data_IF_117980929224
#
_entry.id   IF_117980929224
#
_cell.length_a   1.000
_cell.length_b   1.000
_cell.length_c   1.000
_cell.angle_alpha   90.00
_cell.angle_beta   90.00
_cell.angle_gamma   90.00
#
_symmetry.space_group_name_H-M   'P 1'
#
loop_
_entity.id
_entity.type
_entity.pdbx_description
1 polymer ?
#
# COMPACT_ATOMS: atom_id res chain seq x y z
N UNK A 1 25.94 -18.08 -24.41
CA UNK A 1 24.62 -18.12 -23.64
C UNK A 1 24.63 -19.65 -22.86
N UNK A 2 25.24 -20.48 -23.02
CA UNK A 2 24.82 -21.60 -21.87
C UNK A 2 25.64 -21.42 -20.90
N UNK A 3 27.17 -20.86 -20.90
CA UNK A 3 28.00 -20.98 -20.10
C UNK A 3 27.90 -19.40 -19.34
N UNK A 4 27.25 -18.59 -19.73
CA UNK A 4 27.01 -16.84 -19.30
C UNK A 4 25.69 -17.97 -18.39
N UNK A 5 24.68 -18.23 -18.39
CA UNK A 5 23.70 -18.58 -17.68
C UNK A 5 24.63 -19.37 -16.61
N UNK A 6 24.89 -20.29 -16.74
CA UNK A 6 25.96 -21.14 -15.82
C UNK A 6 26.23 -20.37 -14.62
N UNK A 7 27.24 -19.63 -15.16
CA UNK A 7 27.98 -18.18 -14.31
C UNK A 7 26.99 -17.17 -13.66
N UNK A 8 25.82 -17.09 -14.40
CA UNK A 8 24.79 -16.65 -13.12
C UNK A 8 23.83 -17.12 -12.15
N UNK A 9 23.85 -18.47 -12.55
CA UNK A 9 23.06 -19.24 -11.58
C UNK A 9 24.25 -19.41 -10.53
N UNK A 10 25.80 -19.79 -10.68
CA UNK A 10 26.94 -19.75 -9.82
C UNK A 10 26.75 -18.59 -8.78
N UNK A 11 26.32 -17.89 -9.40
CA UNK A 11 27.02 -16.06 -8.77
C UNK A 11 26.07 -15.20 -9.11
N UNK A 12 24.99 -15.32 -8.48
CA UNK A 12 23.86 -14.06 -8.97
C UNK A 12 24.05 -12.58 -7.93
N UNK A 13 25.15 -12.55 -7.72
CA UNK A 13 25.32 -11.40 -6.80
C UNK A 13 26.04 -10.37 -7.97
N UNK A 14 26.65 -10.69 -9.12
CA UNK A 14 27.42 -9.95 -9.93
C UNK A 14 26.28 -9.56 -11.09
N UNK A 15 25.59 -10.39 -11.21
CA UNK A 15 24.29 -10.02 -12.49
C UNK A 15 24.33 -8.17 -12.65
N UNK A 16 24.72 -7.63 -13.83
CA UNK A 16 24.63 -6.49 -13.95
C UNK A 16 23.24 -6.08 -15.13
N UNK A 17 23.06 -4.30 -15.07
CA UNK A 17 22.15 -4.09 -15.88
C UNK A 17 22.22 -4.73 -17.26
N UNK A 18 23.16 -4.69 -18.03
CA UNK A 18 23.30 -5.89 -19.31
C UNK A 18 22.74 -7.00 -19.51
N UNK A 19 23.32 -7.66 -18.41
CA UNK A 19 22.59 -9.05 -18.29
C UNK A 19 21.16 -9.22 -18.01
N UNK A 20 20.81 -8.13 -17.71
CA UNK A 20 19.35 -7.82 -17.24
C UNK A 20 18.59 -7.81 -18.42
N UNK A 21 19.28 -7.21 -19.89
CA UNK A 21 18.41 -6.91 -20.94
C UNK A 21 18.23 -8.60 -21.57
N UNK A 22 19.36 -9.22 -21.54
CA UNK A 22 19.72 -10.64 -22.15
C UNK A 22 18.54 -11.47 -21.11
N UNK A 23 18.38 -11.48 -20.29
CA UNK A 23 18.03 -12.48 -19.37
C UNK A 23 16.39 -12.08 -19.16
N UNK A 24 15.99 -11.12 -19.65
CA UNK A 24 14.59 -10.16 -20.11
C UNK A 24 14.34 -10.59 -21.59
N UNK A 25 14.82 -10.80 -22.62
CA UNK A 25 14.86 -11.51 -24.10
C UNK A 25 14.76 -13.06 -23.75
N UNK A 26 15.47 -13.50 -22.64
CA UNK A 26 15.33 -15.34 -22.28
C UNK A 26 13.86 -15.77 -21.06
N UNK A 27 13.16 -14.68 -20.85
CA UNK A 27 12.13 -14.14 -20.27
C UNK A 27 11.00 -14.99 -21.46
N UNK A 28 11.16 -13.38 -22.39
CA UNK A 28 10.11 -13.31 -23.63
C UNK A 28 9.84 -14.98 -24.22
N UNK A 29 11.24 -15.07 -24.65
CA UNK A 29 11.12 -16.44 -24.97
C UNK A 29 10.80 -18.14 -24.42
N UNK A 30 11.30 -17.87 -23.43
CA UNK A 30 10.71 -18.70 -22.47
C UNK A 30 9.65 -18.43 -21.20
N UNK A 31 8.77 -18.33 -21.18
CA UNK A 31 7.80 -17.48 -20.28
C UNK A 31 7.56 -18.55 -18.48
N UNK A 32 8.12 -19.59 -18.92
CA UNK A 32 7.84 -20.46 -17.58
C UNK A 32 9.17 -21.13 -17.23
N UNK A 33 10.23 -20.38 -17.62
CA UNK A 33 11.37 -20.50 -17.26
C UNK A 33 11.40 -19.78 -15.68
N UNK A 34 11.71 -20.36 -14.75
CA UNK A 34 11.16 -19.87 -13.22
C UNK A 34 12.83 -19.71 -12.91
N UNK A 35 13.70 -19.73 -13.10
CA UNK A 35 15.25 -19.25 -13.24
C UNK A 35 15.53 -18.62 -13.56
N UNK A 36 15.32 -18.47 -14.85
CA UNK A 36 15.66 -16.75 -15.95
C UNK A 36 14.90 -15.78 -15.13
N UNK A 37 13.14 -16.08 -14.71
CA UNK A 37 12.60 -15.29 -14.07
C UNK A 37 13.44 -14.31 -12.45
N UNK A 38 13.92 -15.65 -11.62
CA UNK A 38 14.50 -15.34 -10.69
C UNK A 38 16.26 -14.56 -10.09
N UNK A 39 16.76 -14.84 -11.51
CA UNK A 39 18.04 -14.31 -12.04
C UNK A 39 17.74 -13.00 -12.65
N UNK A 40 16.57 -12.56 -12.97
CA UNK A 40 16.46 -11.37 -13.73
C UNK A 40 15.58 -10.70 -12.20
N UNK A 41 15.12 -10.89 -11.11
CA UNK A 41 14.03 -10.15 -10.44
C UNK A 41 15.61 -10.05 -9.34
N UNK A 42 16.61 -10.85 -9.84
CA UNK A 42 17.99 -10.78 -8.22
C UNK A 42 18.99 -9.55 -9.02
N UNK A 43 18.94 -9.61 -10.76
CA UNK A 43 20.11 -8.42 -11.27
C UNK A 43 18.95 -6.91 -11.16
N UNK A 44 17.55 -7.03 -11.17
CA UNK A 44 16.65 -5.79 -10.80
C UNK A 44 17.24 -5.47 -8.76
N UNK A 45 17.03 -6.40 -8.09
CA UNK A 45 17.58 -6.44 -6.76
C UNK A 45 18.49 -5.66 -7.11
N UNK A 46 19.85 -6.17 -7.36
CA UNK A 46 21.43 -5.63 -7.39
C UNK A 46 21.74 -3.99 -7.53
N UNK A 47 20.74 -3.68 -9.10
CA UNK A 47 20.67 -2.50 -9.80
C UNK A 47 19.79 -1.27 -8.99
N UNK A 48 19.01 -1.70 -7.82
CA UNK A 48 18.18 -0.99 -7.13
C UNK A 48 16.91 -0.75 -8.15
N UNK A 49 16.68 -1.02 -9.57
CA UNK A 49 15.59 -0.88 -9.64
C UNK A 49 13.98 -0.54 -9.74
N UNK A 50 13.46 0.44 -10.23
CA UNK A 50 11.85 0.85 -10.06
C UNK A 50 11.12 -0.61 -9.87
N UNK A 51 11.27 -1.22 -11.25
CA UNK A 51 10.76 -2.31 -11.50
C UNK A 51 10.64 -3.49 -10.80
N UNK A 52 11.76 -3.28 -9.82
CA UNK A 52 12.07 -4.85 -9.10
C UNK A 52 10.70 -4.72 -8.05
N UNK A 53 10.09 -4.22 -7.23
CA UNK A 53 8.64 -4.55 -6.76
C UNK A 53 7.62 -5.71 -7.99
N UNK A 54 7.40 -4.72 -9.05
CA UNK A 54 6.43 -5.41 -10.26
C UNK A 54 6.69 -6.91 -10.40
N UNK A 55 7.85 -6.86 -10.47
CA UNK A 55 8.77 -8.08 -11.20
C UNK A 55 8.54 -9.17 -9.99
N UNK A 56 8.97 -8.74 -8.62
CA UNK A 56 8.62 -9.54 -7.54
C UNK A 56 7.68 -10.34 -7.40
N UNK A 57 5.99 -9.65 -7.63
CA UNK A 57 4.85 -10.18 -7.82
C UNK A 57 4.89 -11.11 -8.61
N UNK A 58 5.14 -11.03 -9.93
CA UNK A 58 5.23 -11.67 -11.16
C UNK A 58 5.78 -13.06 -10.44
N UNK A 59 7.16 -13.04 -10.84
CA UNK A 59 8.03 -14.06 -10.46
C UNK A 59 7.79 -14.77 -9.23
N UNK A 60 7.23 -14.13 -8.17
CA UNK A 60 6.25 -14.97 -7.11
C UNK A 60 5.05 -15.68 -7.26
N UNK A 61 4.18 -15.65 -8.76
CA UNK A 61 3.32 -16.45 -9.18
C UNK A 61 3.95 -17.31 -9.80
N UNK A 62 5.42 -16.88 -10.17
CA UNK A 62 5.51 -18.67 -11.08
C UNK A 62 6.39 -19.52 -10.46
N UNK A 63 7.12 -19.16 -9.15
CA UNK A 63 7.66 -20.07 -8.44
C UNK A 63 6.96 -20.40 -7.90
N UNK A 64 7.46 -22.31 -7.45
CA UNK A 64 6.45 -23.27 -6.93
C UNK A 64 6.99 -23.35 -5.53
N UNK A 65 8.15 -22.69 -4.73
CA UNK A 65 7.75 -22.23 -3.83
C UNK A 65 8.44 -21.08 -3.26
N UNK A 66 7.82 -20.51 -2.86
CA UNK A 66 7.67 -18.91 -2.26
C UNK A 66 8.61 -18.76 -1.06
N UNK A 67 8.78 -19.43 -0.29
CA UNK A 67 9.56 -19.83 0.65
C UNK A 67 11.11 -19.84 0.64
N UNK A 68 11.30 -20.51 -0.60
CA UNK A 68 13.08 -21.31 -0.90
C UNK A 68 13.00 -19.36 -1.79
N UNK A 69 11.64 -18.83 -2.74
CA UNK A 69 12.32 -17.19 -3.28
C UNK A 69 12.34 -16.57 -2.01
N UNK A 70 12.10 -16.43 -1.35
CA UNK A 70 11.93 -15.74 0.07
C UNK A 70 13.21 -15.79 0.73
N UNK A 71 13.73 -16.95 0.87
CA UNK A 71 14.90 -17.15 1.05
C UNK A 71 16.50 -16.70 0.39
N UNK A 72 15.88 -16.89 -1.06
CA UNK A 72 17.06 -16.37 -2.00
C UNK A 72 17.56 -15.16 -2.04
N UNK A 73 16.23 -14.27 -1.92
CA UNK A 73 16.23 -12.92 -1.92
C UNK A 73 16.19 -12.31 -0.42
N UNK A 74 16.67 -12.92 0.47
CA UNK A 74 16.87 -12.73 1.96
C UNK A 74 17.85 -13.11 2.47
N UNK A 75 19.34 -13.92 2.07
CA UNK A 75 19.89 -14.51 2.94
C UNK A 75 21.04 -14.04 2.83
N UNK A 76 21.24 -12.87 2.00
CA UNK A 76 22.43 -12.01 2.30
C UNK A 76 22.42 -10.64 3.30
N UNK A 77 20.84 -10.59 3.56
CA UNK A 77 20.90 -9.91 4.59
C UNK A 77 20.60 -10.22 5.91
N UNK A 78 19.98 -11.41 6.13
CA UNK A 78 20.39 -12.41 7.45
C UNK A 78 21.88 -12.59 8.03
N UNK A 79 22.53 -12.89 6.63
CA UNK A 79 24.11 -12.78 7.09
C UNK A 79 24.71 -11.64 7.64
N UNK A 80 24.28 -10.24 7.32
CA UNK A 80 24.42 -9.01 7.41
C UNK A 80 23.46 -8.99 8.71
N UNK A 81 22.63 -9.18 8.88
CA UNK A 81 22.25 -8.84 10.67
C UNK A 81 22.66 -9.32 11.56
N UNK A 82 23.20 -11.29 11.27
CA UNK A 82 23.85 -11.73 12.38
C UNK A 82 25.42 -11.08 12.46
N UNK A 83 25.79 -10.17 11.61
CA UNK A 83 27.36 -9.54 11.84
C UNK A 83 27.16 -8.63 12.68
N UNK A 84 25.98 -7.75 12.17
CA UNK A 84 25.99 -6.36 12.93
C UNK A 84 25.50 -6.51 14.40
N UNK A 85 24.42 -8.12 14.74
CA UNK A 85 24.00 -8.56 16.01
C UNK A 85 25.34 -8.31 17.03
N UNK A 86 26.50 -8.82 16.76
CA UNK A 86 28.22 -9.12 17.23
C UNK A 86 28.96 -7.96 17.63
N UNK A 87 28.39 -6.79 17.32
CA UNK A 87 29.25 -5.73 16.72
C UNK A 87 28.46 -4.16 17.06
N UNK A 88 27.20 -4.17 17.81
CA UNK A 88 26.60 -3.26 18.74
C UNK A 88 26.96 -3.22 20.14
N UNK A 89 28.10 -3.38 20.51
CA UNK A 89 28.88 -3.02 21.58
C UNK A 89 29.78 -2.11 21.06
N UNK A 90 29.63 -0.45 21.46
CA UNK A 90 30.37 0.67 20.82
C UNK A 90 30.02 1.06 19.40
N UNK A 91 29.26 2.37 19.90
CA UNK A 91 29.34 3.40 19.14
C UNK A 91 28.37 4.43 18.71
N UNK A 92 28.14 5.77 19.45
CA UNK A 92 27.43 6.75 19.31
C UNK A 92 26.65 7.51 18.23
N UNK A 93 25.47 8.03 18.50
CA UNK A 93 24.98 9.40 18.37
C UNK A 93 25.85 10.22 17.58
N UNK A 94 25.97 10.24 15.84
CA UNK A 94 25.27 11.13 15.01
C UNK A 94 26.13 10.39 13.64
N UNK A 95 24.36 10.46 13.42
CA UNK A 95 23.81 10.19 11.76
C UNK A 95 22.45 9.43 11.14
N UNK A 96 21.42 10.34 11.74
CA UNK A 96 20.28 10.30 11.20
C UNK A 96 19.56 10.10 10.11
N UNK A 97 20.25 9.51 9.08
CA UNK A 97 20.27 8.88 7.47
C UNK A 97 18.94 8.96 6.87
N UNK A 98 18.09 9.34 5.75
CA UNK A 98 16.84 8.94 5.95
C UNK A 98 16.38 7.47 5.71
N UNK A 99 17.43 6.81 5.59
CA UNK A 99 17.30 5.09 5.92
C UNK A 99 17.16 5.03 7.37
N UNK A 100 17.55 5.21 8.48
CA UNK A 100 17.14 4.96 9.60
C UNK A 100 15.42 5.62 10.03
N UNK A 101 15.68 6.56 9.61
CA UNK A 101 14.46 7.21 9.69
C UNK A 101 12.96 6.33 9.01
N UNK A 102 13.08 6.19 7.74
CA UNK A 102 12.48 4.69 7.16
C UNK A 102 12.20 3.50 7.87
N UNK A 103 13.64 3.22 8.46
CA UNK A 103 13.82 1.66 8.95
C UNK A 103 13.05 1.86 10.92
N UNK A 104 12.60 3.32 11.19
CA UNK A 104 12.26 3.22 12.12
C UNK A 104 10.63 3.51 12.11
N UNK A 105 9.61 3.82 10.62
CA UNK A 105 8.89 3.78 10.41
C UNK A 105 8.19 2.38 9.51
N UNK A 106 9.18 1.87 9.80
CA UNK A 106 8.57 0.02 8.90
C UNK A 106 8.36 0.16 7.72
N UNK A 107 9.09 1.64 6.78
CA UNK A 107 8.35 1.98 5.51
C UNK A 107 8.65 1.17 4.47
N UNK A 108 8.46 0.39 4.02
CA UNK A 108 8.24 -0.54 2.88
C UNK A 108 8.20 -2.21 3.33
N UNK A 109 8.01 -2.26 4.50
CA UNK A 109 8.00 -3.44 5.20
C UNK A 109 6.33 -4.36 5.06
N UNK A 110 6.14 -5.71 4.65
CA UNK A 110 4.73 -6.30 4.67
C UNK A 110 4.63 -5.74 6.29
N UNK A 111 2.87 -5.06 6.49
CA UNK A 111 2.02 -4.94 7.67
C UNK A 111 2.17 -6.69 8.20
N UNK A 112 2.60 -6.44 9.62
CA UNK A 112 2.56 -7.47 10.13
C UNK A 112 0.59 -7.99 11.06
N UNK A 113 0.61 -9.19 10.62
CA UNK A 113 -1.01 -9.39 11.37
C UNK A 113 -0.99 -10.25 12.32
N UNK A 114 -1.81 -10.12 13.39
CA UNK A 114 -1.23 -10.64 15.33
C UNK A 114 -2.32 -11.70 14.76
N UNK A 115 -2.33 -12.67 15.20
CA UNK A 115 -2.94 -14.22 15.41
C UNK A 115 -4.44 -13.71 16.28
N UNK A 116 -4.56 -13.18 16.90
CA UNK A 116 -5.30 -12.54 17.72
C UNK A 116 -6.47 -11.47 16.74
N UNK A 117 -6.62 -10.74 16.04
CA UNK A 117 -7.47 -9.87 15.45
C UNK A 117 -7.88 -10.96 14.50
N UNK A 118 -9.22 -10.48 15.30
CA UNK A 118 -10.95 -11.19 15.41
C UNK A 118 -11.30 -11.34 14.00
N UNK A 119 -10.82 -10.04 12.91
CA UNK A 119 -11.44 -10.18 11.92
C UNK A 119 -10.50 -9.68 10.54
N UNK A 120 -10.37 -10.15 9.34
CA UNK A 120 -9.84 -10.38 8.57
C UNK A 120 -9.88 -8.94 7.39
N UNK A 121 -8.96 -8.17 7.35
CA UNK A 121 -9.49 -6.59 6.25
C UNK A 121 -10.58 -7.38 5.03
N UNK A 122 -10.47 -8.50 4.42
CA UNK A 122 -11.31 -9.07 3.83
C UNK A 122 -12.76 -9.37 3.93
N UNK A 123 -12.74 -9.32 5.26
CA UNK A 123 -13.98 -9.96 6.50
C UNK A 123 -15.05 -8.27 6.72
N UNK A 124 -13.96 -7.40 7.14
CA UNK A 124 -13.98 -6.26 7.43
C UNK A 124 -14.81 -5.51 6.10
N UNK A 125 -14.19 -5.55 5.06
CA UNK A 125 -14.54 -5.45 3.47
C UNK A 125 -15.69 -5.59 3.07
N UNK A 126 -16.03 -6.83 4.05
CA UNK A 126 -17.75 -7.59 3.53
C UNK A 126 -18.43 -7.04 4.47
N UNK A 127 -18.23 -6.46 5.34
CA UNK A 127 -18.83 -5.64 6.50
C UNK A 127 -19.35 -4.44 5.64
N UNK A 128 -18.18 -3.72 4.95
CA UNK A 128 -18.69 -2.35 4.32
C UNK A 128 -19.53 -3.08 2.54
N UNK A 129 -19.65 -3.78 2.24
CA UNK A 129 -20.51 -4.23 0.87
C UNK A 129 -21.68 -3.84 1.04
N UNK A 130 -22.44 -2.84 0.47
CA UNK A 130 -23.91 -2.77 -0.06
C UNK A 130 -24.59 -4.11 -0.10
N UNK A 131 -25.32 -4.48 0.02
CA UNK A 131 -26.27 -5.78 -0.62
C UNK A 131 -26.73 -4.99 -2.16
N UNK A 132 -26.87 -5.59 -3.03
CA UNK A 132 -27.10 -5.17 -4.60
C UNK A 132 -28.66 -5.21 -4.29
N UNK A 133 -29.10 -4.03 -4.96
CA UNK A 133 -30.47 -3.63 -4.68
C UNK A 133 -31.14 -4.72 -5.81
N UNK A 134 -31.90 -5.84 -5.19
CA UNK A 134 -32.62 -6.50 -6.19
C UNK A 134 -33.95 -5.85 -6.93
N UNK A 135 -33.27 -5.79 -8.47
CA UNK A 135 -34.17 -5.22 -9.46
C UNK A 135 -35.16 -6.59 -9.87
N UNK A 136 -35.91 -6.80 -8.93
CA UNK A 136 -37.53 -8.04 -9.11
C UNK A 136 -37.79 -6.80 -10.29
N UNK A 137 -38.55 -7.06 -11.63
CA UNK A 137 -39.02 -6.22 -12.37
C UNK A 137 -40.57 -6.05 -11.59
N UNK A 138 -40.65 -4.94 -11.03
CA UNK A 138 -41.62 -4.61 -10.49
C UNK A 138 -43.26 -5.17 -11.92
N UNK A 139 -43.97 -5.14 -11.35
CA UNK A 139 -45.22 -5.63 -11.93
C UNK A 139 -45.79 -4.21 -12.57
N UNK A 140 -46.03 -4.38 -13.87
CA UNK A 140 -46.08 -3.23 -14.70
C UNK A 140 -47.63 -2.27 -13.71
N UNK A 141 -48.60 -2.92 -13.24
CA UNK A 141 -49.36 -1.70 -12.26
C UNK A 141 -49.03 -1.30 -11.16
N UNK A 142 -47.22 -1.55 -10.46
CA UNK A 142 -46.82 -0.76 -9.70
C UNK A 142 -45.59 -0.03 -10.61
N UNK A 143 -45.24 -0.05 -11.39
CA UNK A 143 -44.43 1.16 -12.06
C UNK A 143 -46.01 1.98 -12.54
N UNK A 144 -47.04 1.76 -13.26
CA UNK A 144 -47.86 2.55 -13.78
C UNK A 144 -48.27 3.45 -12.47
N UNK A 145 -48.91 3.51 -11.39
CA UNK A 145 -48.97 3.58 -9.89
C UNK A 145 -47.96 5.21 -9.68
N UNK A 146 -46.56 4.35 -9.84
CA UNK A 146 -45.25 5.07 -9.55
C UNK A 146 -45.41 6.25 -10.40
N UNK A 147 -45.91 5.99 -11.90
CA UNK A 147 -45.65 7.30 -13.02
C UNK A 147 -46.70 8.13 -12.67
N UNK A 148 -47.66 7.86 -12.41
CA UNK A 148 -48.83 8.63 -12.23
C UNK A 148 -48.70 9.28 -11.05
N UNK A 149 -48.21 9.17 -10.34
CA UNK A 149 -47.57 9.91 -8.78
C UNK A 149 -46.31 11.04 -8.78
N UNK A 150 -45.26 10.71 -10.54
CA UNK A 150 -44.31 11.42 -10.20
C UNK A 150 -45.48 12.34 -11.13
N UNK A 151 -46.58 12.13 -11.71
CA UNK A 151 -47.19 13.13 -12.91
C UNK A 151 -47.91 14.05 -12.09
N UNK A 152 -48.59 13.55 -10.85
CA UNK A 152 -48.93 14.57 -9.84
C UNK A 152 -47.97 15.61 -9.24
N UNK A 153 -47.23 15.06 -9.06
CA UNK A 153 -46.11 15.67 -8.36
C UNK A 153 -45.32 16.89 -9.31
N UNK A 154 -45.20 16.86 -10.45
CA UNK A 154 -45.07 17.55 -11.32
C UNK A 154 -46.05 18.16 -12.01
N UNK A 155 -47.05 18.21 -11.60
CA UNK A 155 -48.68 19.47 -12.34
C UNK A 155 -48.33 20.06 -10.85
N UNK A 156 -48.73 19.80 -10.06
CA UNK A 156 -48.82 20.36 -8.73
C UNK A 156 -47.63 20.76 -7.67
N UNK A 157 -46.77 20.59 -8.41
CA UNK A 157 -45.32 21.34 -7.46
C UNK A 157 -45.34 23.24 -7.56
N UNK A 158 -45.81 23.94 -6.42
CA UNK A 158 -45.35 24.74 -6.50
C UNK A 158 -43.66 24.92 -6.32
N UNK A 159 -42.96 25.36 -7.88
CA UNK A 159 -42.18 26.01 -7.87
C UNK A 159 -41.52 27.08 -6.77
N UNK A 160 -40.96 26.37 -5.77
CA UNK A 160 -40.31 27.55 -4.79
C UNK A 160 -38.76 28.08 -6.17
N UNK A 161 -38.68 28.74 -6.54
CA UNK A 161 -37.77 29.58 -7.27
C UNK A 161 -36.37 29.37 -6.70
N UNK A 162 -35.73 28.59 -6.78
CA UNK A 162 -34.34 28.35 -5.82
C UNK A 162 -33.90 30.30 -5.61
N UNK A 163 -34.04 29.91 -4.73
CA UNK A 163 -33.10 31.69 -4.51
C UNK A 163 -31.23 31.04 -5.32
N UNK A 164 -31.05 31.63 -5.89
CA UNK A 164 -29.59 31.82 -6.06
C UNK A 164 -28.82 31.35 -5.18
N UNK A 165 -28.47 29.86 -5.09
CA UNK A 165 -27.52 29.80 -4.24
C UNK A 165 -26.38 30.72 -4.60
N UNK A 166 -26.36 31.57 -3.17
CA UNK A 166 -25.54 32.39 -2.92
C UNK A 166 -23.95 31.06 -2.95
N UNK A 167 -23.33 31.72 -3.68
CA UNK A 167 -22.31 30.37 -3.84
C UNK A 167 -21.27 31.02 -2.93
N UNK A 168 -21.78 31.03 -1.39
CA UNK A 168 -20.27 31.05 -0.33
C UNK A 168 -19.28 30.13 -0.41
N UNK A 169 -18.05 31.01 -0.72
CA UNK A 169 -17.07 30.22 -0.53
C UNK A 169 -17.01 29.22 0.94
N UNK A 170 -17.77 29.69 1.74
CA UNK A 170 -18.10 28.97 3.25
C UNK A 170 -17.90 27.17 2.89
N UNK A 171 -19.14 26.54 2.08
CA UNK A 171 -19.10 25.65 1.70
C UNK A 171 -17.69 24.94 1.07
N UNK A 172 -16.68 25.13 0.78
CA UNK A 172 -15.53 24.74 -0.05
C UNK A 172 -15.12 24.82 0.96
N UNK A 173 -14.56 25.59 2.01
CA UNK A 173 -13.30 25.51 2.90
C UNK A 173 -13.93 23.88 3.57
N UNK A 174 -15.11 23.08 3.71
CA UNK A 174 -15.40 22.29 4.57
C UNK A 174 -14.83 20.52 3.59
N UNK A 175 -14.33 20.65 2.37
CA UNK A 175 -14.20 19.85 1.51
C UNK A 175 -12.25 19.77 1.49
N UNK A 176 -12.23 20.77 2.25
CA UNK A 176 -10.46 20.74 2.56
C UNK A 176 -10.24 20.29 3.73
N UNK A 177 -11.03 20.24 4.71
CA UNK A 177 -10.98 19.16 5.90
C UNK A 177 -11.02 17.76 5.42
N UNK A 178 -10.36 16.59 6.09
CA UNK A 178 -10.28 15.47 5.64
C UNK A 178 -11.41 15.52 7.25
N UNK A 179 -12.46 14.97 6.66
CA UNK A 179 -13.05 14.40 7.77
C UNK A 179 -13.17 12.67 7.81
N UNK A 180 -12.20 11.62 8.78
CA UNK A 180 -12.25 10.51 8.92
C UNK A 180 -13.38 10.12 9.98
N UNK A 181 -14.47 9.48 8.72
CA UNK A 181 -15.55 8.76 9.38
C UNK A 181 -14.84 7.43 10.30
N UNK A 182 -13.88 6.98 9.77
CA UNK A 182 -13.23 5.60 10.30
C UNK A 182 -11.95 6.09 10.25
N UNK A 183 -11.09 5.83 11.48
CA UNK A 183 -9.49 5.74 11.77
C UNK A 183 -8.69 5.09 12.15
N UNK A 184 -8.41 3.97 11.93
CA UNK A 184 -7.11 3.03 12.54
C UNK A 184 -5.76 2.84 12.12
N UNK A 185 -4.63 2.49 12.95
CA UNK A 185 -3.42 3.04 12.86
C UNK A 185 -2.67 2.47 11.89
N UNK A 186 -3.52 1.08 10.99
CA UNK A 186 -3.25 0.59 9.99
C UNK A 186 -3.44 1.65 8.76
N UNK A 187 -5.12 1.98 8.57
CA UNK A 187 -4.96 3.37 7.99
C UNK A 187 -3.87 4.22 7.58
N UNK A 188 -3.53 4.75 8.95
CA UNK A 188 -2.24 5.92 9.27
C UNK A 188 -1.03 5.25 8.27
N UNK A 189 -0.63 3.93 8.74
CA UNK A 189 0.49 3.47 8.19
C UNK A 189 0.44 3.16 6.99
N UNK A 190 -1.23 3.18 6.11
CA UNK A 190 -1.13 2.89 4.82
C UNK A 190 -1.10 4.24 3.91
N UNK A 191 -1.61 5.43 4.88
CA UNK A 191 -1.31 6.71 4.08
C UNK A 191 -0.09 6.77 3.95
N UNK A 192 0.91 6.28 5.41
CA UNK A 192 2.48 7.08 4.65
C UNK A 192 2.90 6.28 3.80
N UNK A 193 2.73 4.78 3.48
CA UNK A 193 3.43 4.09 2.49
C UNK A 193 2.84 4.66 0.84
N UNK A 194 1.80 5.34 1.36
CA UNK A 194 1.29 5.95 -0.40
C UNK A 194 2.04 6.94 -0.24
N UNK A 195 2.70 7.73 0.31
CA UNK A 195 3.21 9.21 0.63
C UNK A 195 2.34 10.27 0.97
N UNK A 196 1.18 9.87 0.97
CA UNK A 196 0.00 11.10 1.43
C UNK A 196 0.22 11.30 3.23
N UNK A 197 1.12 11.90 3.36
CA UNK A 197 1.92 12.70 4.38
C UNK A 197 0.98 13.02 5.99
N UNK A 198 0.30 14.32 4.97
CA UNK A 198 -0.73 14.88 5.76
C UNK A 198 -1.77 14.75 6.13
N UNK A 199 -2.35 13.40 5.26
CA UNK A 199 -3.06 12.52 5.81
C UNK A 199 -3.06 11.51 6.86
N UNK A 200 -1.67 11.29 6.49
CA UNK A 200 -1.07 10.14 8.30
C UNK A 200 -0.44 10.86 9.42
N UNK A 201 -0.84 11.97 9.14
CA UNK A 201 -0.63 13.25 10.44
C UNK A 201 -1.67 13.04 11.33
N UNK A 202 -2.80 13.64 9.88
CA UNK A 202 -4.10 13.76 10.39
C UNK A 202 -5.06 12.24 10.96
N UNK A 203 -4.71 11.11 10.71
CA UNK A 203 -4.80 10.03 11.00
C UNK A 203 -4.11 10.26 12.42
N UNK A 204 -3.23 9.67 12.56
CA UNK A 204 -2.40 9.65 13.85
C UNK A 204 -2.69 10.91 15.03
N UNK A 205 -3.26 12.16 14.58
CA UNK A 205 -3.07 13.35 15.43
C UNK A 205 -4.91 12.42 16.34
N UNK A 206 -6.04 12.20 15.08
CA UNK A 206 -6.96 11.87 15.44
C UNK A 206 -7.01 10.15 16.42
N UNK A 207 -6.27 9.61 16.25
CA UNK A 207 -5.73 8.44 16.85
C UNK A 207 -5.33 8.97 18.21
N UNK A 208 -4.23 9.73 18.61
CA UNK A 208 -3.76 10.56 19.60
C UNK A 208 -5.00 10.87 21.24
N UNK A 209 -6.02 11.26 20.63
CA UNK A 209 -7.71 12.21 20.46
C UNK A 209 -8.01 10.45 21.08
N UNK A 210 -7.97 9.81 20.21
CA UNK A 210 -9.36 8.87 20.91
C UNK A 210 -8.49 7.74 21.80
N UNK A 211 -6.95 7.27 21.34
CA UNK A 211 -6.65 6.85 22.52
C UNK A 211 -5.53 7.54 23.24
N UNK A 212 -5.51 8.15 24.70
CA UNK A 212 -4.75 9.18 24.97
C UNK A 212 -3.36 7.89 25.78
N UNK A 213 -3.73 6.78 26.09
CA UNK A 213 -2.42 5.69 26.70
C UNK A 213 -1.74 5.36 25.48
N UNK A 214 -1.83 5.43 24.22
CA UNK A 214 -1.05 5.54 23.29
C UNK A 214 -0.83 6.61 22.57
N UNK A 215 -0.78 8.28 22.80
CA UNK A 215 -0.63 9.41 22.44
C UNK A 215 0.57 9.73 22.04
N UNK A 216 1.51 9.25 23.36
CA UNK A 216 3.06 9.12 23.03
C UNK A 216 3.72 8.38 21.68
N UNK A 217 3.04 7.36 21.45
CA UNK A 217 3.49 6.42 20.27
C UNK A 217 2.90 7.51 19.00
N UNK A 218 2.01 7.96 18.85
CA UNK A 218 1.33 8.36 18.04
C UNK A 218 1.95 10.03 17.91
N UNK A 219 2.61 10.93 18.86
CA UNK A 219 3.63 11.99 18.54
C UNK A 219 4.82 11.68 17.92
N UNK A 220 5.45 10.47 18.64
CA UNK A 220 6.90 10.52 18.12
C UNK A 220 6.69 10.03 16.56
N UNK A 221 5.37 9.62 16.03
CA UNK A 221 5.24 9.29 14.86
C UNK A 221 5.25 10.17 13.72
N UNK A 222 4.39 10.92 13.82
CA UNK A 222 4.31 12.71 13.45
C UNK A 222 5.49 13.33 13.23
N UNK A 223 6.31 13.47 14.58
CA UNK A 223 7.55 13.56 14.32
C UNK A 223 8.53 13.00 13.63
N UNK A 224 8.59 11.68 13.34
CA UNK A 224 9.30 10.96 12.22
C UNK A 224 9.01 11.46 11.01
N UNK A 225 7.68 11.24 10.64
CA UNK A 225 7.33 11.86 9.44
C UNK A 225 7.71 12.82 8.84
N UNK A 226 7.64 14.25 10.13
CA UNK A 226 8.00 15.56 9.56
C UNK A 226 9.53 15.62 9.28
N UNK A 227 10.00 14.77 9.96
CA UNK A 227 11.72 14.71 9.78
C UNK A 227 12.02 14.06 8.52
N UNK A 228 11.03 13.02 7.47
CA UNK A 228 10.86 12.87 6.64
C UNK A 228 10.49 13.56 5.37
N UNK A 229 9.84 14.54 5.69
CA UNK A 229 9.56 15.50 4.79
C UNK A 229 10.25 16.89 4.81
N UNK A 230 11.27 17.54 6.03
CA UNK A 230 12.03 18.14 6.06
C UNK A 230 13.34 18.43 5.18
N UNK A 231 13.78 16.96 4.41
CA UNK A 231 14.96 16.35 4.14
C UNK A 231 15.29 15.47 3.28
#
# INVERSE_FOLDING_TARGET
MKEIYSNWLNEPFKINSDDAIIIKELIDNYPFCTTSRLLYLKSLQNTNNINYNYNLKKTAAYSPDRKRLFYFLTQNKVNLNKRILNTTDTINTKLITKKNIIKRLSIGQPLEFQKEEKYSFNEWLKLSQVKPINRVKETENQFQKKVSLIEDFIANRNRKIKKEADFSDAKSNNSIKFHFDIVTETLAKVYLEQGHYEKAKAAYHQLALKYPKKSSLFASQIELINKLINK
#
